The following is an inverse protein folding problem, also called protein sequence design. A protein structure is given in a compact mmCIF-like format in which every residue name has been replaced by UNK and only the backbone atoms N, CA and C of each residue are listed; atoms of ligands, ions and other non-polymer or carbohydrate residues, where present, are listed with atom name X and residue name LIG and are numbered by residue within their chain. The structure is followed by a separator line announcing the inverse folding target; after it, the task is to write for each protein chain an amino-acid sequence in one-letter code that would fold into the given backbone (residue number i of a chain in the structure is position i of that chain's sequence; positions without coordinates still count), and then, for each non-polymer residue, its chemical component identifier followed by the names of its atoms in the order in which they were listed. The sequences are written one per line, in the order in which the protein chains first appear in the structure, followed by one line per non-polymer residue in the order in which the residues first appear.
data_IF_132765441687
#
_entry.id   IF_132765441687
#
_cell.length_a   1.000
_cell.length_b   1.000
_cell.length_c   1.000
_cell.angle_alpha   90.00
_cell.angle_beta   90.00
_cell.angle_gamma   90.00
#
_symmetry.space_group_name_H-M   'P 1'
#
loop_
_entity.id
_entity.type
_entity.pdbx_description
1 polymer ?
#
# COMPACT_ATOMS: atom_id res chain seq x y z
N UNK A 1 -26.08 -59.22 -6.12
CA UNK A 1 -25.56 -58.56 -7.04
C UNK A 1 -26.51 -56.79 -6.89
N UNK A 2 -25.97 -55.58 -6.62
CA UNK A 2 -25.75 -54.70 -6.77
C UNK A 2 -24.75 -53.97 -6.56
N UNK A 3 -23.67 -52.99 -7.39
CA UNK A 3 -22.42 -52.22 -7.03
C UNK A 3 -23.00 -50.60 -7.19
N UNK A 4 -22.42 -49.82 -5.89
CA UNK A 4 -22.70 -48.38 -6.49
C UNK A 4 -21.20 -47.79 -5.99
N UNK A 5 -21.02 -47.05 -6.73
CA UNK A 5 -19.55 -46.24 -6.81
C UNK A 5 -19.87 -45.03 -6.64
N UNK A 6 -18.97 -44.24 -6.04
CA UNK A 6 -18.85 -43.14 -5.57
C UNK A 6 -18.73 -42.18 -6.03
N UNK A 7 -18.76 -40.57 -5.55
CA UNK A 7 -18.87 -39.36 -6.02
C UNK A 7 -17.91 -38.64 -5.45
N UNK A 8 -16.90 -37.69 -6.57
CA UNK A 8 -16.36 -36.77 -6.30
C UNK A 8 -16.16 -35.43 -6.21
N UNK A 9 -15.89 -34.59 -5.53
CA UNK A 9 -16.56 -32.91 -5.85
C UNK A 9 -16.02 -32.67 -6.56
N UNK A 10 -16.75 -31.45 -7.19
CA UNK A 10 -16.39 -30.53 -8.44
C UNK A 10 -16.05 -29.26 -8.18
N UNK A 11 -14.69 -28.65 -8.47
CA UNK A 11 -14.24 -27.90 -8.24
C UNK A 11 -14.85 -26.71 -8.94
N UNK A 12 -15.28 -24.97 -8.91
CA UNK A 12 -15.91 -24.17 -10.08
C UNK A 12 -15.10 -23.57 -10.52
N UNK A 13 -15.00 -23.71 -11.97
CA UNK A 13 -14.63 -22.50 -13.13
C UNK A 13 -15.27 -21.37 -13.56
N UNK A 14 -13.87 -20.47 -13.20
CA UNK A 14 -13.93 -18.81 -13.38
C UNK A 14 -14.51 -18.75 -15.12
N UNK A 15 -15.66 -18.12 -15.32
CA UNK A 15 -16.24 -17.78 -16.58
C UNK A 15 -15.56 -16.70 -17.26
N UNK A 16 -14.94 -16.88 -18.17
CA UNK A 16 -14.49 -15.58 -18.66
C UNK A 16 -15.25 -15.83 -20.38
N UNK A 17 -16.20 -14.51 -20.26
CA UNK A 17 -17.13 -14.26 -21.60
C UNK A 17 -16.61 -13.75 -22.18
N UNK A 18 -16.62 -14.40 -23.80
CA UNK A 18 -15.74 -13.76 -25.14
C UNK A 18 -16.85 -13.72 -25.42
N UNK A 19 -17.36 -12.01 -25.80
CA UNK A 19 -18.78 -11.59 -27.08
C UNK A 19 -17.60 -11.74 -28.55
N UNK A 20 -18.00 -12.47 -29.56
CA UNK A 20 -17.64 -11.83 -30.99
C UNK A 20 -18.42 -11.55 -31.25
N UNK A 21 -18.35 -10.32 -32.25
CA UNK A 21 -19.38 -9.51 -33.14
C UNK A 21 -20.40 -10.42 -34.06
N UNK A 22 -21.55 -9.97 -34.53
CA UNK A 22 -22.12 -9.63 -35.89
C UNK A 22 -22.90 -8.86 -35.98
N UNK A 23 -23.01 -8.80 -37.64
CA UNK A 23 -23.18 -6.84 -38.12
C UNK A 23 -24.64 -6.60 -38.20
N UNK A 24 -24.81 -6.10 -37.95
CA UNK A 24 -25.98 -4.43 -38.45
C UNK A 24 -26.61 -5.28 -39.42
N UNK A 25 -28.06 -4.40 -39.25
CA UNK A 25 -28.20 -2.91 -39.45
C UNK A 25 -29.12 -1.59 -39.00
N UNK A 26 -29.34 -0.75 -39.61
CA UNK A 26 -29.86 0.32 -39.57
C UNK A 26 -30.54 1.87 -39.08
N UNK A 27 -30.02 2.51 -39.13
CA UNK A 27 -30.22 4.49 -39.09
C UNK A 27 -31.15 4.63 -39.16
N UNK A 28 -32.02 5.70 -38.68
CA UNK A 28 -32.27 6.71 -39.14
C UNK A 28 -31.49 7.93 -38.27
N UNK A 29 -31.24 8.70 -38.58
CA UNK A 29 -30.84 10.63 -38.43
C UNK A 29 -31.78 11.42 -37.71
N UNK A 30 -31.37 12.16 -36.98
CA UNK A 30 -31.36 13.61 -36.71
C UNK A 30 -30.62 14.36 -35.84
N UNK A 31 -29.85 15.09 -35.76
CA UNK A 31 -29.72 17.04 -35.44
C UNK A 31 -28.36 16.35 -34.06
N UNK A 32 -27.38 16.63 -34.88
CA UNK A 32 -25.95 17.59 -34.24
C UNK A 32 -26.39 17.96 -33.65
N UNK A 33 -25.59 17.92 -32.06
CA UNK A 33 -25.10 19.20 -31.41
C UNK A 33 -23.35 18.41 -31.47
N UNK A 34 -22.52 18.54 -32.23
CA UNK A 34 -21.13 17.71 -32.27
C UNK A 34 -20.30 18.98 -31.53
N UNK A 35 -20.13 18.53 -29.91
CA UNK A 35 -19.10 19.21 -29.53
C UNK A 35 -17.53 18.84 -29.67
N UNK A 36 -17.32 18.99 -30.65
CA UNK A 36 -15.30 18.48 -31.49
C UNK A 36 -14.31 18.14 -29.76
N UNK A 37 -15.38 16.56 -29.55
CA UNK A 37 -13.77 16.43 -28.76
C UNK A 37 -12.54 16.25 -29.44
N UNK A 38 -12.01 17.22 -28.46
CA UNK A 38 -10.30 17.10 -28.65
C UNK A 38 -9.31 16.21 -28.79
N UNK A 39 -9.24 15.33 -29.46
CA UNK A 39 -8.17 14.36 -29.15
C UNK A 39 -6.55 15.26 -29.12
N UNK A 40 -6.18 15.10 -28.25
CA UNK A 40 -4.77 15.31 -27.86
C UNK A 40 -4.31 14.12 -28.37
N UNK A 41 -3.86 14.07 -29.44
CA UNK A 41 -2.41 13.01 -29.83
C UNK A 41 -1.34 13.10 -29.06
N UNK A 42 -1.10 12.48 -27.87
CA UNK A 42 0.16 12.08 -27.50
C UNK A 42 0.99 12.14 -27.82
N UNK A 43 2.30 13.17 -28.07
CA UNK A 43 2.93 12.88 -28.83
C UNK A 43 3.99 11.70 -28.93
N UNK A 44 3.95 10.82 -29.77
CA UNK A 44 4.97 9.77 -29.79
C UNK A 44 5.82 9.54 -29.62
N UNK A 45 6.14 9.11 -28.50
CA UNK A 45 8.04 9.08 -27.59
C UNK A 45 8.66 8.21 -28.40
N UNK A 46 9.69 8.85 -29.41
CA UNK A 46 10.25 7.61 -30.13
C UNK A 46 10.14 6.77 -31.07
N UNK A 47 10.06 7.11 -31.86
CA UNK A 47 10.42 5.92 -32.96
C UNK A 47 11.82 5.02 -32.99
N UNK A 48 11.90 4.18 -32.25
CA UNK A 48 13.13 3.24 -32.15
C UNK A 48 13.70 3.00 -34.12
N UNK A 49 14.78 4.08 -33.65
CA UNK A 49 15.54 4.39 -35.40
C UNK A 49 17.25 3.23 -34.82
N UNK A 50 16.60 2.20 -35.39
CA UNK A 50 18.28 1.06 -35.51
C UNK A 50 17.97 -0.20 -35.96
N UNK A 51 18.63 -0.40 -37.21
CA UNK A 51 18.35 -1.64 -37.71
C UNK A 51 18.47 -2.39 -36.97
N UNK A 52 17.65 -3.28 -36.65
CA UNK A 52 17.53 -4.33 -36.02
C UNK A 52 18.43 -5.56 -36.37
N UNK A 53 19.31 -6.18 -35.47
CA UNK A 53 20.21 -7.02 -35.99
C UNK A 53 19.64 -8.41 -35.88
N UNK A 54 19.28 -9.02 -36.91
CA UNK A 54 18.61 -10.45 -36.71
C UNK A 54 19.62 -11.89 -36.43
N UNK A 55 18.94 -12.26 -35.43
CA UNK A 55 20.35 -13.21 -34.85
C UNK A 55 20.00 -14.16 -35.60
N UNK A 56 20.08 -14.64 -36.46
CA UNK A 56 20.82 -15.97 -37.22
C UNK A 56 21.32 -15.96 -38.26
N UNK A 57 22.57 -14.73 -38.67
CA UNK A 57 23.36 -14.67 -39.18
C UNK A 57 24.92 -15.31 -38.88
N UNK A 58 25.53 -16.42 -38.83
CA UNK A 58 26.29 -17.08 -38.05
C UNK A 58 27.78 -16.35 -39.05
N UNK A 59 28.76 -16.13 -38.89
CA UNK A 59 30.40 -15.12 -38.96
C UNK A 59 30.50 -15.38 -40.11
N UNK A 60 30.70 -14.77 -40.97
CA UNK A 60 31.96 -14.42 -41.64
C UNK A 60 32.62 -13.08 -41.59
N UNK A 61 33.84 -13.12 -40.96
CA UNK A 61 34.71 -12.17 -40.85
C UNK A 61 35.57 -11.86 -42.48
N UNK A 62 35.82 -10.28 -42.40
CA UNK A 62 36.27 -9.43 -43.21
C UNK A 62 37.19 -8.48 -42.67
N UNK A 63 38.45 -8.47 -41.88
CA UNK A 63 39.13 -7.53 -41.36
C UNK A 63 39.29 -6.04 -41.77
N UNK A 64 39.71 -5.20 -41.21
CA UNK A 64 40.42 -3.95 -41.74
C UNK A 64 39.74 -2.90 -41.86
N UNK A 65 40.12 -1.97 -41.01
CA UNK A 65 39.19 -0.49 -41.07
C UNK A 65 40.36 0.17 -39.87
N UNK A 66 41.41 1.44 -40.35
CA UNK A 66 42.13 1.63 -39.33
C UNK A 66 40.70 2.73 -38.63
N UNK A 67 41.20 2.81 -36.90
CA UNK A 67 40.33 4.11 -36.34
C UNK A 67 40.40 5.51 -37.00
N UNK A 68 39.35 6.20 -37.11
CA UNK A 68 39.02 7.34 -37.23
C UNK A 68 39.82 8.25 -36.22
N UNK A 69 40.38 9.44 -36.37
CA UNK A 69 40.96 10.41 -35.34
C UNK A 69 40.01 10.90 -34.37
N UNK A 70 40.23 10.74 -33.50
CA UNK A 70 39.50 11.45 -32.03
C UNK A 70 38.79 12.77 -32.32
N UNK A 71 37.54 13.01 -32.59
CA UNK A 71 37.12 14.29 -32.65
C UNK A 71 36.86 14.92 -31.07
N UNK A 72 37.45 16.10 -30.84
CA UNK A 72 37.61 16.27 -29.69
C UNK A 72 35.77 16.88 -29.63
N UNK A 73 34.79 16.32 -29.29
CA UNK A 73 33.76 16.47 -29.02
C UNK A 73 33.58 18.03 -27.55
N UNK A 74 33.85 19.07 -28.05
CA UNK A 74 33.80 20.24 -26.78
C UNK A 74 32.38 19.94 -25.79
N UNK A 75 32.43 19.34 -24.86
CA UNK A 75 31.40 19.56 -23.73
C UNK A 75 30.89 20.98 -24.07
N UNK A 76 29.60 20.91 -23.52
CA UNK A 76 28.93 22.31 -23.59
C UNK A 76 28.90 22.61 -22.26
N UNK A 77 29.73 23.71 -22.00
CA UNK A 77 29.87 24.36 -20.88
C UNK A 77 28.28 24.73 -20.33
N UNK A 78 28.17 23.78 -19.03
CA UNK A 78 26.72 23.94 -17.99
C UNK A 78 26.92 24.88 -17.35
N UNK A 79 26.67 26.65 -17.84
CA UNK A 79 26.54 27.52 -16.54
C UNK A 79 25.70 26.93 -15.34
N UNK A 80 26.20 27.18 -13.55
CA UNK A 80 25.86 26.42 -13.07
C UNK A 80 24.89 27.48 -12.26
N UNK A 81 24.00 27.40 -11.91
CA UNK A 81 22.65 27.82 -11.79
C UNK A 81 22.57 27.95 -10.05
N UNK A 82 23.03 29.44 -9.54
CA UNK A 82 23.14 30.04 -8.76
C UNK A 82 21.36 30.50 -7.36
N UNK A 83 21.25 29.55 -6.40
CA UNK A 83 20.32 29.61 -5.70
C UNK A 83 20.49 29.84 -4.15
N UNK A 84 20.24 31.00 -4.43
CA UNK A 84 20.96 31.92 -2.74
C UNK A 84 20.24 31.47 -1.44
N UNK A 85 18.83 31.05 -1.94
CA UNK A 85 18.64 31.32 -0.50
C UNK A 85 16.79 30.47 -1.43
N UNK A 86 16.09 29.50 -0.33
CA UNK A 86 14.92 29.19 -0.63
C UNK A 86 14.05 29.91 -0.81
N UNK A 87 13.18 31.44 0.04
CA UNK A 87 12.58 32.15 -0.27
C UNK A 87 12.71 32.85 -1.37
N UNK A 88 14.45 33.01 -2.53
CA UNK A 88 14.60 33.71 -3.20
C UNK A 88 14.18 31.94 -4.53
N UNK A 89 14.40 31.02 -4.54
CA UNK A 89 13.55 29.72 -5.18
C UNK A 89 11.98 30.08 -5.23
N UNK A 90 11.20 29.97 -4.18
CA UNK A 90 10.07 30.37 -4.48
C UNK A 90 9.47 31.80 -5.13
N UNK A 91 10.46 32.48 -4.89
CA UNK A 91 10.08 33.58 -5.53
C UNK A 91 10.19 33.63 -7.25
N UNK A 92 11.53 33.11 -7.50
CA UNK A 92 11.93 32.87 -8.97
C UNK A 92 11.40 31.70 -9.83
N UNK A 93 10.84 30.78 -8.92
CA UNK A 93 9.47 30.22 -9.33
C UNK A 93 8.48 30.62 -9.71
N UNK A 94 7.48 31.17 -8.88
CA UNK A 94 6.70 31.87 -9.34
C UNK A 94 6.44 32.51 -10.51
N UNK A 95 7.56 33.68 -10.19
CA UNK A 95 7.59 34.36 -11.73
C UNK A 95 7.80 34.04 -12.86
N UNK A 96 8.81 32.83 -13.19
CA UNK A 96 9.50 32.20 -13.99
C UNK A 96 8.00 31.31 -14.70
N UNK A 97 7.05 30.84 -13.42
CA UNK A 97 5.75 30.04 -14.29
C UNK A 97 4.69 30.79 -14.72
N UNK A 98 4.59 31.97 -13.86
CA UNK A 98 3.30 33.20 -14.25
C UNK A 98 3.61 33.70 -15.42
N UNK A 99 4.68 33.87 -16.42
CA UNK A 99 5.39 34.58 -17.19
C UNK A 99 5.23 36.26 -17.32
N UNK A 100 5.31 36.33 -15.90
CA UNK A 100 5.46 37.83 -15.32
C UNK A 100 7.26 37.76 -15.82
N UNK A 101 7.43 39.16 -17.07
CA UNK A 101 8.67 39.35 -17.20
C UNK A 101 9.80 38.76 -18.26
N UNK A 102 9.92 39.07 -19.60
CA UNK A 102 10.52 38.72 -20.43
C UNK A 102 11.79 37.92 -20.64
N UNK A 103 12.42 37.37 -19.26
CA UNK A 103 13.79 37.15 -19.17
C UNK A 103 14.13 36.52 -19.40
N UNK A 104 15.23 35.39 -20.57
CA UNK A 104 15.61 34.48 -21.15
C UNK A 104 16.78 33.56 -20.13
N UNK A 105 16.62 34.00 -19.25
CA UNK A 105 17.23 33.44 -17.88
C UNK A 105 17.45 31.98 -18.20
N UNK A 106 18.96 31.66 -18.06
CA UNK A 106 19.17 29.75 -17.90
C UNK A 106 17.88 29.64 -16.56
N UNK A 107 18.00 30.31 -15.57
CA UNK A 107 17.61 29.54 -14.10
C UNK A 107 16.05 29.42 -14.41
N UNK A 108 15.51 30.47 -15.16
CA UNK A 108 13.79 30.58 -15.47
C UNK A 108 13.90 29.59 -16.19
N UNK A 109 14.83 28.97 -17.87
CA UNK A 109 14.24 28.41 -18.89
C UNK A 109 14.35 27.02 -17.50
N UNK A 110 15.30 26.36 -16.82
CA UNK A 110 15.38 25.46 -15.74
C UNK A 110 14.28 25.38 -15.38
N UNK A 111 13.56 26.49 -14.33
CA UNK A 111 12.59 26.31 -13.16
C UNK A 111 11.11 25.80 -14.45
N UNK A 112 10.94 26.75 -15.14
CA UNK A 112 9.93 25.99 -16.67
C UNK A 112 9.59 24.89 -16.74
N UNK A 113 11.02 24.38 -17.21
CA UNK A 113 11.28 22.92 -17.60
C UNK A 113 11.21 22.14 -16.53
N UNK A 114 12.02 22.12 -15.72
CA UNK A 114 11.13 21.45 -14.24
C UNK A 114 10.26 21.30 -13.85
N UNK A 115 9.25 22.56 -13.80
CA UNK A 115 8.07 22.67 -13.19
C UNK A 115 6.43 21.76 -14.57
N UNK A 116 7.03 21.90 -15.78
CA UNK A 116 6.23 20.97 -16.65
C UNK A 116 6.98 19.94 -16.69
N UNK A 117 7.78 19.04 -16.49
CA UNK A 117 7.95 17.93 -15.95
C UNK A 117 7.94 17.22 -14.93
N UNK A 118 7.84 18.13 -13.73
CA UNK A 118 7.14 17.88 -12.59
C UNK A 118 5.37 17.62 -12.49
N UNK A 119 4.84 18.74 -13.17
CA UNK A 119 3.56 18.71 -13.92
C UNK A 119 3.36 16.85 -14.24
N UNK A 120 3.92 16.96 -15.61
CA UNK A 120 3.35 15.96 -16.44
C UNK A 120 4.05 14.59 -15.48
N UNK A 121 5.21 14.69 -14.78
CA UNK A 121 5.28 13.12 -14.12
C UNK A 121 3.90 12.69 -12.88
N UNK A 122 3.55 13.86 -12.12
CA UNK A 122 2.35 13.95 -11.14
C UNK A 122 1.35 13.73 -11.88
N UNK A 123 1.17 14.09 -12.84
CA UNK A 123 -0.02 13.46 -13.88
C UNK A 123 -0.04 11.97 -14.43
N UNK A 124 1.23 11.69 -14.55
CA UNK A 124 1.91 10.17 -15.24
C UNK A 124 1.57 9.14 -13.83
N UNK A 125 2.07 9.80 -12.59
CA UNK A 125 2.03 8.97 -11.36
C UNK A 125 0.29 8.76 -11.11
N UNK A 126 -0.51 9.76 -11.01
CA UNK A 126 -1.83 9.63 -10.87
C UNK A 126 -2.53 8.54 -11.82
N UNK A 127 -2.29 8.80 -12.72
CA UNK A 127 -3.15 8.04 -14.18
C UNK A 127 -2.59 6.61 -13.69
N UNK A 128 -1.40 5.89 -13.84
CA UNK A 128 -0.78 5.15 -13.41
C UNK A 128 -1.51 4.25 -12.02
N UNK A 129 -1.69 5.48 -10.81
CA UNK A 129 -2.38 5.31 -9.78
C UNK A 129 -4.14 4.69 -10.11
N UNK A 130 -4.59 4.94 -10.96
CA UNK A 130 -5.75 5.00 -11.30
C UNK A 130 -5.91 3.78 -12.68
N UNK A 131 -5.05 3.34 -13.20
CA UNK A 131 -4.97 2.20 -14.00
C UNK A 131 -5.27 1.00 -12.74
N UNK A 132 -3.82 0.36 -11.67
CA UNK A 132 -4.05 0.45 -11.10
C UNK A 132 -5.03 -0.12 -10.03
N UNK A 133 -5.76 1.05 -9.16
CA UNK A 133 -7.54 0.95 -8.77
C UNK A 133 -8.32 0.16 -9.57
N UNK A 134 -8.62 0.77 -10.91
CA UNK A 134 -9.34 0.51 -11.65
C UNK A 134 -9.16 -1.36 -12.06
N UNK A 135 -7.91 -2.59 -11.72
CA UNK A 135 -7.50 -3.46 -12.38
C UNK A 135 -7.86 -4.54 -11.32
N UNK A 136 -7.41 -3.45 -10.01
CA UNK A 136 -8.04 -4.17 -9.03
C UNK A 136 -9.75 -4.23 -8.29
N UNK A 137 -10.41 -3.18 -8.54
CA UNK A 137 -11.67 -3.18 -8.57
C UNK A 137 -12.14 -3.64 -9.79
N UNK A 138 -11.99 -4.51 -10.56
CA UNK A 138 -12.70 -5.03 -11.93
C UNK A 138 -13.25 -3.80 -13.23
N UNK A 139 -12.79 -2.33 -12.73
CA UNK A 139 -13.82 -1.29 -13.28
C UNK A 139 -12.97 -1.05 -14.28
N UNK A 140 -12.58 -2.14 -14.98
CA UNK A 140 -11.80 -1.90 -16.40
C UNK A 140 -12.41 -2.64 -17.80
N UNK A 141 -12.53 -2.44 -19.27
CA UNK A 141 -12.16 -3.33 -20.27
C UNK A 141 -11.51 -3.69 -21.09
N UNK A 142 -10.73 -4.87 -21.49
CA UNK A 142 -10.11 -4.75 -22.47
C UNK A 142 -11.01 -5.09 -24.04
N UNK A 143 -10.03 -4.54 -25.43
CA UNK A 143 -10.64 -4.95 -26.16
C UNK A 143 -9.52 -5.11 -27.40
N UNK A 144 -8.68 -6.44 -27.42
CA UNK A 144 -7.39 -6.63 -28.65
C UNK A 144 -7.92 -6.43 -29.67
N UNK A 145 -6.98 -5.11 -30.27
CA UNK A 145 -6.93 -4.96 -31.70
C UNK A 145 -6.35 -5.69 -32.26
N UNK A 146 -6.14 -5.56 -33.87
CA UNK A 146 -5.63 -6.06 -34.82
C UNK A 146 -3.74 -5.75 -33.99
N UNK A 147 -2.73 -6.60 -34.82
CA UNK A 147 -1.44 -6.63 -34.93
C UNK A 147 -0.55 -6.03 -33.19
N UNK A 148 -1.19 -6.74 -32.68
CA UNK A 148 -0.72 -6.67 -30.96
C UNK A 148 -1.41 -5.46 -30.39
N UNK A 149 -1.76 -5.33 -30.29
CA UNK A 149 -2.63 -3.78 -29.54
C UNK A 149 -3.57 -4.11 -28.80
N UNK A 150 -4.01 -3.01 -27.80
CA UNK A 150 -5.22 -3.52 -27.14
C UNK A 150 -5.47 -2.26 -26.88
N UNK A 151 -6.89 -2.08 -26.43
CA UNK A 151 -7.81 -0.69 -26.37
C UNK A 151 -8.12 -0.71 -24.92
N UNK A 152 -7.61 -0.45 -23.79
CA UNK A 152 -8.05 -0.85 -22.52
C UNK A 152 -8.93 0.78 -22.21
N UNK A 153 -9.74 0.57 -21.17
CA UNK A 153 -11.28 1.42 -21.34
C UNK A 153 -11.01 1.10 -19.71
N UNK A 154 -10.99 2.27 -18.94
CA UNK A 154 -10.67 1.57 -17.09
C UNK A 154 -11.56 3.29 -16.68
N UNK A 155 -11.80 3.18 -15.46
CA UNK A 155 -12.73 4.28 -14.57
C UNK A 155 -11.37 4.81 -13.49
N UNK A 156 -10.83 6.08 -14.13
CA UNK A 156 -9.96 7.20 -13.80
C UNK A 156 -10.12 7.92 -13.04
N UNK A 157 -11.58 7.68 -12.71
CA UNK A 157 -11.98 9.18 -11.45
C UNK A 157 -13.45 8.46 -11.13
N UNK A 158 -14.23 9.24 -10.25
CA UNK A 158 -15.54 8.49 -9.92
C UNK A 158 -16.15 7.98 -10.41
N UNK A 159 -16.30 9.02 -11.61
CA UNK A 159 -17.49 9.04 -12.88
C UNK A 159 -16.80 9.02 -14.16
N UNK A 160 -15.29 8.94 -14.31
CA UNK A 160 -14.72 9.54 -15.54
C UNK A 160 -13.92 8.11 -16.13
N UNK A 161 -14.18 7.54 -17.09
CA UNK A 161 -13.62 6.73 -17.97
C UNK A 161 -12.91 7.13 -18.65
N UNK A 162 -11.98 6.25 -18.88
CA UNK A 162 -10.66 6.67 -19.81
C UNK A 162 -10.61 5.41 -20.92
N UNK A 163 -9.93 6.06 -22.53
CA UNK A 163 -9.43 4.77 -22.84
C UNK A 163 -8.04 5.04 -23.22
N UNK A 164 -7.57 3.96 -23.42
CA UNK A 164 -5.96 4.19 -23.75
C UNK A 164 -5.84 2.74 -24.53
N UNK A 165 -5.07 3.17 -25.67
CA UNK A 165 -4.26 1.90 -26.55
C UNK A 165 -3.17 1.54 -25.89
N UNK A 166 -2.69 -0.02 -25.91
CA UNK A 166 -1.49 -0.36 -25.49
C UNK A 166 -1.03 -1.19 -26.21
N UNK A 167 0.23 -1.44 -26.29
CA UNK A 167 0.76 -2.81 -27.06
C UNK A 167 0.52 -3.81 -25.97
N UNK A 168 0.28 -4.90 -26.93
CA UNK A 168 0.02 -6.45 -25.79
C UNK A 168 1.28 -6.89 -26.11
N UNK A 169 2.32 -7.65 -24.91
CA UNK A 169 2.93 -8.22 -25.31
C UNK A 169 2.53 -9.79 -25.69
N UNK A 170 2.98 -10.19 -26.60
CA UNK A 170 2.59 -11.54 -27.27
C UNK A 170 3.08 -12.53 -26.21
N UNK A 171 2.56 -13.43 -26.32
CA UNK A 171 2.87 -14.85 -25.43
C UNK A 171 3.56 -15.31 -25.70
N UNK A 172 4.87 -14.90 -26.25
CA UNK A 172 5.76 -15.40 -26.38
C UNK A 172 7.17 -14.67 -25.45
N UNK A 173 6.49 -13.06 -25.42
CA UNK A 173 7.36 -11.91 -24.72
C UNK A 173 7.15 -12.15 -23.56
N UNK A 174 5.69 -12.74 -23.26
CA UNK A 174 5.22 -12.89 -21.70
C UNK A 174 5.65 -13.67 -21.07
N UNK A 175 5.81 -14.95 -22.08
CA UNK A 175 6.55 -16.30 -21.53
C UNK A 175 8.30 -15.94 -20.77
N UNK A 176 8.96 -15.19 -21.68
CA UNK A 176 10.29 -14.81 -21.79
C UNK A 176 10.27 -14.04 -20.39
N UNK A 177 9.41 -12.84 -20.72
CA UNK A 177 9.82 -11.48 -19.31
C UNK A 177 9.28 -12.43 -17.89
N UNK A 178 8.49 -13.20 -18.15
CA UNK A 178 8.64 -14.14 -17.01
C UNK A 178 9.61 -15.30 -16.52
N UNK A 179 9.99 -15.39 -17.44
CA UNK A 179 11.23 -16.64 -16.84
C UNK A 179 12.43 -15.68 -16.94
N UNK A 180 12.79 -14.42 -17.63
CA UNK A 180 13.69 -13.53 -17.14
C UNK A 180 13.89 -13.01 -15.91
N UNK A 181 12.50 -12.58 -14.96
CA UNK A 181 12.32 -12.29 -13.86
C UNK A 181 12.44 -13.41 -13.17
N UNK A 182 11.75 -14.54 -13.00
CA UNK A 182 12.47 -15.25 -11.84
C UNK A 182 13.69 -15.50 -12.06
N UNK A 183 14.68 -16.08 -13.16
CA UNK A 183 16.05 -16.00 -13.39
C UNK A 183 16.65 -15.30 -12.63
N UNK A 184 16.30 -13.76 -12.58
CA UNK A 184 17.05 -12.65 -12.43
C UNK A 184 16.59 -12.63 -10.49
N UNK A 185 15.35 -13.35 -10.47
CA UNK A 185 14.91 -13.32 -8.59
C UNK A 185 15.75 -14.24 -8.33
N UNK A 186 16.38 -15.33 -8.96
CA UNK A 186 17.05 -16.61 -8.17
C UNK A 186 18.22 -15.84 -7.89
N UNK A 187 18.84 -15.49 -9.18
CA UNK A 187 20.39 -15.14 -9.52
C UNK A 187 21.05 -14.44 -8.35
N UNK A 188 19.69 -13.24 -7.71
CA UNK A 188 20.07 -12.18 -7.51
C UNK A 188 19.70 -12.02 -6.11
N UNK A 189 19.69 -13.35 -5.71
CA UNK A 189 18.66 -13.72 -4.05
C UNK A 189 17.65 -12.19 -3.65
N UNK A 190 16.82 -12.60 -4.85
CA UNK A 190 15.31 -11.59 -4.74
C UNK A 190 15.40 -10.01 -5.10
N UNK A 191 16.78 -9.32 -5.44
CA UNK A 191 17.19 -8.23 -5.81
C UNK A 191 17.14 -7.81 -7.11
N UNK A 192 16.17 -8.12 -7.98
CA UNK A 192 15.67 -8.25 -9.43
C UNK A 192 16.68 -6.52 -9.77
N UNK A 193 16.14 -5.29 -9.02
CA UNK A 193 16.96 -4.41 -9.29
C UNK A 193 18.52 -4.07 -9.67
N UNK A 194 18.95 -5.24 -8.65
CA UNK A 194 20.73 -5.24 -9.12
C UNK A 194 20.77 -5.62 -10.30
N UNK A 195 20.45 -7.17 -10.40
CA UNK A 195 20.55 -8.17 -11.68
C UNK A 195 20.37 -7.41 -13.01
N UNK A 196 18.96 -6.27 -13.15
CA UNK A 196 18.80 -5.63 -14.39
C UNK A 196 20.06 -4.32 -14.46
N UNK A 197 20.21 -3.90 -13.60
CA UNK A 197 21.64 -2.86 -13.77
C UNK A 197 22.68 -3.37 -13.96
N UNK A 198 22.98 -5.25 -13.78
CA UNK A 198 24.32 -5.66 -13.78
C UNK A 198 24.22 -6.09 -15.53
N UNK A 199 22.80 -6.55 -15.99
CA UNK A 199 22.16 -7.11 -17.74
C UNK A 199 22.52 -5.95 -18.11
N UNK A 200 22.00 -4.58 -17.72
CA UNK A 200 21.94 -3.59 -18.99
C UNK A 200 22.33 -2.40 -18.06
N UNK A 201 23.11 -2.08 -17.83
CA UNK A 201 23.99 -0.69 -17.03
C UNK A 201 23.87 0.51 -17.77
N UNK A 202 23.56 0.80 -18.98
CA UNK A 202 23.26 1.82 -20.20
C UNK A 202 22.11 1.94 -19.79
N UNK A 203 20.62 1.53 -19.42
CA UNK A 203 19.51 1.79 -18.62
C UNK A 203 18.86 2.39 -17.86
N UNK A 204 18.04 3.08 -18.05
CA UNK A 204 17.92 3.84 -16.35
C UNK A 204 17.09 3.60 -15.65
N UNK A 205 17.24 2.51 -14.52
CA UNK A 205 16.62 1.68 -13.74
C UNK A 205 15.78 2.47 -12.28
N UNK A 206 16.07 3.93 -12.55
CA UNK A 206 15.94 4.63 -10.90
C UNK A 206 14.24 5.15 -10.86
N UNK A 207 13.57 4.20 -11.48
CA UNK A 207 12.43 4.20 -11.84
C UNK A 207 11.78 3.22 -10.83
N UNK A 208 12.55 2.08 -10.47
CA UNK A 208 12.36 0.95 -9.77
C UNK A 208 12.45 1.32 -7.94
N UNK A 209 13.59 2.28 -7.97
CA UNK A 209 13.65 2.71 -6.56
C UNK A 209 12.75 4.15 -6.22
N UNK A 210 11.64 4.70 -6.97
CA UNK A 210 10.93 6.04 -6.46
C UNK A 210 9.64 5.30 -6.23
N UNK A 211 9.02 4.12 -6.02
CA UNK A 211 8.54 3.56 -4.75
C UNK A 211 9.24 3.23 -3.30
N UNK A 212 10.64 3.01 -3.66
CA UNK A 212 10.89 2.76 -2.42
C UNK A 212 11.47 4.03 -1.76
N UNK A 213 11.24 5.01 -1.88
CA UNK A 213 11.46 6.09 -1.25
C UNK A 213 11.11 6.11 0.29
N UNK A 214 12.27 5.80 1.19
CA UNK A 214 12.21 5.69 2.50
C UNK A 214 11.12 6.84 2.95
N UNK A 215 9.97 6.64 3.49
CA UNK A 215 9.17 7.76 4.58
C UNK A 215 10.36 8.71 5.19
N UNK A 216 10.06 10.05 5.12
CA UNK A 216 11.06 11.11 5.32
C UNK A 216 10.78 10.64 6.83
N UNK A 217 12.08 10.85 7.96
CA UNK A 217 12.04 10.31 9.66
C UNK A 217 10.73 11.00 9.81
N UNK A 218 10.52 12.30 9.89
CA UNK A 218 9.21 13.08 10.60
C UNK A 218 7.90 12.12 9.79
N UNK A 219 8.33 11.35 8.83
CA UNK A 219 6.83 10.85 8.23
C UNK A 219 7.00 9.52 8.93
N UNK A 220 8.41 8.70 9.12
CA UNK A 220 7.84 7.21 10.20
C UNK A 220 7.75 8.06 11.85
N UNK A 221 8.08 8.99 12.48
CA UNK A 221 7.24 9.59 13.44
C UNK A 221 6.01 9.84 13.30
N UNK A 222 5.27 10.34 12.21
CA UNK A 222 3.76 10.46 12.33
C UNK A 222 2.73 9.56 11.88
N UNK A 223 3.59 8.04 12.09
CA UNK A 223 2.97 6.73 11.72
C UNK A 223 2.22 6.14 13.18
N UNK A 224 1.14 6.39 13.16
CA UNK A 224 0.39 5.70 14.50
C UNK A 224 1.06 4.45 15.12
N UNK A 225 1.13 4.02 15.93
CA UNK A 225 1.52 3.69 17.33
C UNK A 225 0.91 2.57 16.75
N UNK A 226 1.37 1.27 16.03
CA UNK A 226 1.62 -0.09 15.81
C UNK A 226 1.02 -1.03 16.70
N UNK A 227 0.83 -1.05 17.64
CA UNK A 227 -0.33 -1.43 18.94
C UNK A 227 -1.90 -0.61 18.44
N UNK A 228 -2.05 0.72 18.23
CA UNK A 228 -3.23 0.94 18.08
C UNK A 228 -3.80 0.88 16.62
N UNK A 229 -2.74 0.65 15.36
CA UNK A 229 -3.01 -0.12 13.98
C UNK A 229 -3.67 -1.76 14.69
N UNK A 230 -3.30 -2.21 15.31
CA UNK A 230 -3.43 -3.79 16.10
C UNK A 230 -4.70 -3.68 16.27
N UNK A 231 -5.28 -2.68 17.04
CA UNK A 231 -6.79 -2.28 17.53
C UNK A 231 -7.59 -2.58 16.65
N UNK A 232 -7.07 -1.61 15.63
CA UNK A 232 -8.36 -0.83 14.62
C UNK A 232 -8.08 -1.71 13.31
N UNK A 233 -7.63 -3.18 13.13
CA UNK A 233 -7.08 -3.66 12.51
C UNK A 233 -6.66 -3.61 11.40
N UNK A 234 -5.73 -2.66 10.97
CA UNK A 234 -5.19 -1.81 9.93
C UNK A 234 -5.35 -1.03 9.26
N UNK A 235 -6.53 -0.17 9.81
CA UNK A 235 -6.82 0.75 9.39
C UNK A 235 -6.09 1.89 9.72
N UNK A 236 -4.93 2.14 8.68
CA UNK A 236 -3.98 3.76 8.69
C UNK A 236 -5.06 4.76 8.65
N UNK A 237 -6.20 5.16 8.14
CA UNK A 237 -6.72 6.22 8.11
C UNK A 237 -7.03 6.35 9.77
N UNK A 238 -8.31 5.45 10.31
CA UNK A 238 -8.50 5.49 11.86
C UNK A 238 -7.28 5.58 12.77
N UNK A 239 -6.38 5.04 12.44
CA UNK A 239 -5.48 4.86 13.41
C UNK A 239 -4.71 6.57 13.30
N UNK A 240 -4.67 7.05 12.23
CA UNK A 240 -4.34 8.23 12.04
C UNK A 240 -5.11 9.40 12.44
N UNK A 241 -6.11 9.23 12.54
CA UNK A 241 -7.77 10.27 13.67
C UNK A 241 -7.41 9.56 14.69
N UNK A 242 -7.17 8.76 15.09
CA UNK A 242 -7.24 8.26 16.74
C UNK A 242 -5.61 9.07 17.27
N UNK A 243 -4.55 9.16 16.75
CA UNK A 243 -3.31 10.07 16.94
C UNK A 243 -3.74 11.56 17.20
N UNK A 244 -4.46 11.90 16.36
CA UNK A 244 -4.99 13.29 16.08
C UNK A 244 -6.13 13.52 17.05
N UNK A 245 -6.46 13.12 17.28
CA UNK A 245 -7.57 13.10 18.59
C UNK A 245 -6.36 12.69 19.94
N UNK A 246 -5.46 12.27 19.83
CA UNK A 246 -4.20 12.00 21.12
C UNK A 246 -4.90 10.60 21.68
N UNK A 247 -5.04 10.01 20.89
CA UNK A 247 -5.25 8.35 21.34
C UNK A 247 -3.90 7.90 20.60
N UNK A 248 -2.70 7.60 21.76
CA UNK A 248 -1.07 7.44 20.91
C UNK A 248 -1.04 6.17 21.15
N UNK A 249 -1.93 5.06 22.08
CA UNK A 249 -0.88 4.24 22.50
C UNK A 249 -2.37 3.64 22.96
N UNK A 250 -2.86 2.05 22.59
CA UNK A 250 -3.08 1.36 23.16
C UNK A 250 -3.94 1.87 24.82
N UNK A 251 -3.23 1.91 25.20
CA UNK A 251 -3.82 1.85 27.33
C UNK A 251 -4.18 3.14 26.98
N UNK A 252 -3.84 4.43 26.13
CA UNK A 252 -4.11 5.98 26.42
C UNK A 252 -6.06 5.40 25.68
N UNK A 253 -6.06 4.20 24.66
CA UNK A 253 -7.70 4.17 23.99
C UNK A 253 -8.05 3.22 24.58
N UNK A 254 -7.67 2.44 25.84
CA UNK A 254 -8.47 1.71 26.77
C UNK A 254 -8.97 2.21 27.93
N UNK A 255 -8.04 3.35 28.46
CA UNK A 255 -8.78 4.40 29.12
C UNK A 255 -9.61 5.34 28.94
N UNK A 256 -10.14 5.31 27.25
CA UNK A 256 -11.01 6.25 27.12
C UNK A 256 -12.10 6.14 27.25
N UNK A 257 -12.65 7.28 27.24
CA UNK A 257 -14.49 7.38 27.73
C UNK A 257 -14.73 7.57 26.62
N UNK A 258 -15.53 6.34 25.46
CA UNK A 258 -16.16 6.56 24.21
C UNK A 258 -17.13 7.94 23.82
N UNK A 259 -17.56 8.47 24.71
CA UNK A 259 -18.83 9.64 24.59
C UNK A 259 -17.57 11.00 24.36
N UNK A 260 -16.48 11.35 25.08
CA UNK A 260 -15.54 11.87 25.26
C UNK A 260 -14.40 11.80 24.06
N UNK A 261 -14.15 10.72 23.63
CA UNK A 261 -13.18 10.56 22.60
C UNK A 261 -14.65 11.27 21.40
N UNK A 262 -15.66 10.43 21.17
CA UNK A 262 -16.66 10.30 20.01
C UNK A 262 -16.56 11.95 19.75
N UNK A 263 -17.16 12.64 20.78
CA UNK A 263 -16.82 14.11 20.92
C UNK A 263 -15.67 14.96 20.20
N UNK A 264 -14.68 14.57 20.83
CA UNK A 264 -13.59 15.63 20.66
C UNK A 264 -12.96 14.82 19.13
N UNK A 265 -13.49 13.79 18.58
CA UNK A 265 -13.50 12.99 17.18
C UNK A 265 -14.21 14.08 16.47
N UNK A 266 -15.26 14.63 16.02
CA UNK A 266 -16.42 15.08 15.67
C UNK A 266 -15.84 16.35 15.82
N UNK A 267 -15.20 17.17 16.69
CA UNK A 267 -14.28 18.50 16.49
C UNK A 267 -12.96 18.54 15.49
N UNK A 268 -11.82 17.34 15.86
CA UNK A 268 -11.08 17.30 14.88
C UNK A 268 -10.89 16.63 13.64
N UNK A 269 -12.01 16.06 13.70
CA UNK A 269 -11.89 14.84 11.91
C UNK A 269 -13.25 15.05 11.35
N UNK A 270 -14.14 16.05 11.01
CA UNK A 270 -15.48 16.73 10.49
C UNK A 270 -15.59 16.03 9.20
N UNK A 271 -14.46 15.50 8.46
CA UNK A 271 -15.15 15.02 7.25
C UNK A 271 -14.93 13.06 7.39
N UNK A 272 -14.85 13.07 8.63
CA UNK A 272 -15.01 11.55 8.44
C UNK A 272 -16.15 11.18 9.37
N UNK A 273 -17.16 10.12 8.61
CA UNK A 273 -18.20 10.00 9.69
C UNK A 273 -17.85 8.64 10.48
N UNK A 274 -17.90 8.86 11.37
CA UNK A 274 -18.01 7.86 12.26
C UNK A 274 -19.20 7.26 13.64
N UNK A 275 -19.47 6.47 14.10
CA UNK A 275 -20.13 6.12 14.89
C UNK A 275 -19.88 5.91 16.49
N UNK A 276 -21.00 6.17 17.38
CA UNK A 276 -20.23 6.36 18.68
C UNK A 276 -20.04 4.88 18.78
N UNK A 277 -20.96 3.73 18.46
CA UNK A 277 -20.81 2.37 18.73
C UNK A 277 -19.82 1.83 18.20
N UNK A 278 -19.09 2.40 16.86
CA UNK A 278 -18.06 2.29 16.06
C UNK A 278 -16.48 2.48 17.10
N UNK A 279 -16.47 3.23 17.42
CA UNK A 279 -15.46 4.06 18.59
C UNK A 279 -16.04 3.01 20.00
N UNK A 280 -16.67 3.20 20.38
CA UNK A 280 -17.10 2.40 21.21
C UNK A 280 -16.42 0.75 21.23
N UNK A 281 -16.96 0.02 20.28
CA UNK A 281 -15.99 -1.32 19.91
C UNK A 281 -14.72 -1.16 19.95
N UNK A 282 -13.93 -0.21 19.43
CA UNK A 282 -12.73 0.35 19.48
C UNK A 282 -11.90 0.46 20.96
N UNK A 283 -12.54 0.96 21.51
CA UNK A 283 -12.16 1.52 22.68
C UNK A 283 -12.59 -0.44 23.45
N UNK A 284 -13.37 -0.93 23.53
CA UNK A 284 -13.83 -2.29 24.16
C UNK A 284 -12.59 -3.65 23.51
N UNK A 285 -12.29 -3.23 21.44
CA UNK A 285 -10.99 -3.95 21.83
C UNK A 285 -9.55 -3.51 22.36
N UNK A 286 -9.27 -2.32 22.27
CA UNK A 286 -7.98 -2.19 23.23
C UNK A 286 -8.14 -2.32 24.46
N UNK A 287 -9.38 -2.62 25.45
CA UNK A 287 -9.31 -3.27 26.90
C UNK A 287 -9.36 -4.59 26.67
N UNK A 288 -9.86 -5.25 25.10
CA UNK A 288 -9.41 -6.55 25.31
C UNK A 288 -8.03 -6.98 25.66
N UNK A 289 -6.94 -6.52 24.58
CA UNK A 289 -5.39 -6.59 24.42
C UNK A 289 -5.19 -6.31 25.98
N UNK A 290 -5.11 -5.02 26.26
CA UNK A 290 -4.94 -4.68 27.54
C UNK A 290 -4.65 -5.73 28.70
N UNK A 291 -6.25 -5.85 28.62
CA UNK A 291 -6.68 -7.28 30.05
C UNK A 291 -5.80 -8.38 29.74
N UNK A 292 -5.79 -8.73 28.31
CA UNK A 292 -4.80 -10.14 28.50
C UNK A 292 -3.45 -9.75 28.55
N UNK A 293 -2.86 -8.51 27.93
CA UNK A 293 -1.55 -8.22 28.31
C UNK A 293 -1.15 -8.19 29.95
N UNK A 294 -1.91 -7.70 30.59
CA UNK A 294 -1.72 -7.42 32.24
C UNK A 294 -2.07 -9.23 32.69
N UNK A 295 -2.93 -9.99 32.38
CA UNK A 295 -2.89 -11.31 32.79
C UNK A 295 -1.88 -12.24 32.90
N UNK A 296 -1.05 -11.59 31.11
CA UNK A 296 -0.18 -12.70 30.59
C UNK A 296 1.42 -12.36 31.32
N UNK A 297 1.36 -10.62 31.33
CA UNK A 297 3.03 -9.99 31.90
C UNK A 297 3.06 -9.43 33.18
N UNK A 298 1.86 -9.36 34.01
CA UNK A 298 1.80 -8.59 35.02
C UNK A 298 1.18 -9.43 36.37
N UNK A 299 0.02 -10.16 36.14
CA UNK A 299 -0.36 -11.06 37.15
C UNK A 299 0.38 -12.35 37.25
N UNK A 300 0.64 -13.06 35.69
CA UNK A 300 0.61 -14.11 35.40
C UNK A 300 2.10 -14.86 35.53
N UNK A 301 3.18 -13.65 35.16
CA UNK A 301 4.26 -13.54 34.67
C UNK A 301 5.08 -14.16 35.50
N UNK A 302 5.37 -14.86 36.34
CA UNK A 302 5.69 -16.01 36.98
C UNK A 302 5.11 -17.54 36.93
N UNK A 303 3.96 -17.34 36.15
CA UNK A 303 3.22 -18.75 36.45
C UNK A 303 3.56 -19.97 35.00
N UNK A 304 3.69 -21.21 35.77
CA UNK A 304 3.71 -22.38 34.79
C UNK A 304 2.98 -22.15 33.28
N UNK A 305 3.71 -22.42 32.04
CA UNK A 305 3.25 -22.55 30.71
C UNK A 305 1.96 -23.67 31.06
N UNK A 306 0.62 -22.60 30.36
CA UNK A 306 -0.79 -23.40 30.07
C UNK A 306 -1.34 -22.83 31.58
N UNK A 307 -0.75 -22.01 32.47
CA UNK A 307 -1.58 -21.96 33.83
C UNK A 307 -3.16 -20.68 33.06
N UNK A 308 -2.40 -19.96 32.29
CA UNK A 308 -3.75 -19.04 32.08
C UNK A 308 -4.77 -19.31 30.83
N UNK A 309 -4.04 -20.48 30.25
CA UNK A 309 -5.63 -21.43 29.20
C UNK A 309 -6.78 -22.35 30.40
N UNK A 310 -5.50 -22.72 31.41
CA UNK A 310 -6.55 -23.05 32.53
C UNK A 310 -7.65 -22.47 33.25
N UNK A 311 -7.07 -20.87 33.69
CA UNK A 311 -7.82 -19.97 34.33
C UNK A 311 -8.88 -19.36 33.02
N UNK A 312 -8.34 -19.37 31.82
CA UNK A 312 -9.13 -19.02 30.88
C UNK A 312 -10.95 -20.50 30.86
N UNK A 313 -10.19 -21.53 30.81
CA UNK A 313 -10.98 -22.83 30.77
C UNK A 313 -12.14 -22.65 31.62
N UNK A 314 -11.21 -22.41 33.09
CA UNK A 314 -12.49 -22.25 34.48
C UNK A 314 -13.20 -20.97 34.85
N UNK A 315 -13.26 -19.62 34.12
CA UNK A 315 -13.61 -18.61 33.69
C UNK A 315 -13.19 -17.58 35.39
N UNK A 316 -11.90 -17.70 35.04
CA UNK A 316 -10.70 -17.23 36.23
C UNK A 316 -9.82 -15.74 35.20
N UNK A 317 -9.84 -15.92 34.40
CA UNK A 317 -8.56 -15.24 33.50
C UNK A 317 -8.75 -13.70 32.95
N UNK A 318 -9.51 -13.30 34.05
CA UNK A 318 -10.03 -11.86 34.51
C UNK A 318 -9.11 -11.16 35.62
N UNK A 319 -8.59 -10.14 35.75
CA UNK A 319 -8.30 -9.56 37.08
C UNK A 319 -9.49 -9.68 38.09
N UNK A 320 -10.61 -9.46 38.03
CA UNK A 320 -11.72 -9.59 38.80
C UNK A 320 -12.25 -10.92 39.26
N UNK A 321 -11.86 -11.53 38.43
CA UNK A 321 -12.91 -12.92 38.64
C UNK A 321 -11.42 -13.59 39.27
N UNK A 322 -10.29 -13.64 39.28
CA UNK A 322 -9.15 -13.98 39.83
C UNK A 322 -9.38 -13.30 41.61
N UNK A 323 -9.37 -11.86 41.87
CA UNK A 323 -9.18 -11.59 42.95
C UNK A 323 -10.53 -12.29 43.96
N UNK A 324 -11.73 -12.01 43.31
CA UNK A 324 -13.06 -12.15 44.19
C UNK A 324 -13.29 -13.86 44.63
N UNK A 325 -12.34 -14.74 43.46
CA UNK A 325 -12.45 -15.99 43.81
C UNK A 325 -11.59 -16.29 44.94
N UNK A 326 -11.96 -17.76 46.02
CA UNK A 326 -11.28 -17.64 47.10
C UNK A 326 -10.21 -18.68 46.34
N UNK A 327 -9.01 -18.28 47.26
CA UNK A 327 -7.24 -19.01 46.54
C UNK A 327 -7.81 -20.20 46.69
N UNK A 328 -8.56 -20.90 47.65
CA UNK A 328 -7.93 -22.62 47.59
C UNK A 328 -9.38 -22.97 46.50
N UNK A 329 -9.94 -22.53 45.85
CA UNK A 329 -10.13 -22.98 44.74
C UNK A 329 -9.42 -22.86 43.18
N UNK A 330 -9.17 -21.64 43.49
CA UNK A 330 -8.23 -21.56 42.44
C UNK A 330 -7.03 -22.47 42.12
N UNK A 331 -6.11 -22.66 43.70
CA UNK A 331 -5.54 -23.95 43.58
C UNK A 331 -6.02 -24.98 43.43
N UNK A 332 -7.36 -25.89 43.47
CA UNK A 332 -7.77 -27.28 43.19
C UNK A 332 -7.89 -27.26 41.86
N UNK A 333 -8.43 -25.53 40.87
CA UNK A 333 -8.59 -25.64 39.48
C UNK A 333 -7.44 -25.70 38.62
N UNK A 334 -6.45 -25.29 39.84
CA UNK A 334 -4.90 -25.67 39.02
C UNK A 334 -4.12 -26.88 39.52
N UNK A 335 -4.59 -27.82 40.52
CA UNK A 335 -3.85 -28.99 40.77
C UNK A 335 -2.59 -29.15 39.56
N UNK A 336 -2.98 -29.58 38.67
CA UNK A 336 -1.82 -30.08 37.83
C UNK A 336 -0.87 -29.46 37.33
N UNK A 337 -1.06 -28.05 37.70
CA UNK A 337 0.65 -26.99 37.34
C UNK A 337 1.01 -26.92 38.97
N UNK A 338 0.51 -27.81 40.10
CA UNK A 338 0.88 -27.72 41.47
C UNK A 338 1.45 -26.47 42.18
N UNK A 339 0.37 -25.28 41.77
CA UNK A 339 0.65 -23.93 42.07
C UNK A 339 0.31 -23.77 43.64
N UNK A 340 0.46 -23.05 44.91
CA UNK A 340 0.28 -22.62 45.83
C UNK A 340 -0.72 -21.94 45.94
N UNK A 341 -1.24 -21.62 47.62
CA UNK A 341 -2.11 -20.84 47.90
C UNK A 341 -1.32 -19.16 48.05
N UNK A 342 0.07 -19.43 48.18
CA UNK A 342 0.85 -17.83 48.32
C UNK A 342 1.18 -17.49 46.80
N UNK A 343 1.11 -18.32 45.78
CA UNK A 343 1.41 -17.91 44.83
C UNK A 343 0.04 -17.40 44.37
N UNK A 344 -1.07 -18.08 44.61
CA UNK A 344 -2.77 -17.26 43.98
C UNK A 344 -2.95 -15.93 45.12
N UNK A 345 -2.08 -15.86 46.19
CA UNK A 345 -2.69 -14.89 46.75
C UNK A 345 -2.17 -13.54 46.32
N UNK A 346 -0.72 -13.78 45.68
CA UNK A 346 0.46 -12.60 45.20
C UNK A 346 -0.39 -12.39 43.75
N UNK A 347 -0.81 -13.40 42.55
CA UNK A 347 -1.52 -13.01 41.32
C UNK A 347 -3.07 -11.79 42.14
N UNK A 348 -3.50 -12.56 43.03
CA UNK A 348 -4.62 -11.70 43.76
C UNK A 348 -4.53 -10.25 44.13
N UNK A 349 -3.18 -9.85 45.04
CA UNK A 349 -2.70 -8.85 44.92
C UNK A 349 -2.56 -8.43 44.20
N UNK A 350 -1.50 -8.37 42.73
CA UNK A 350 -1.28 -8.00 41.43
C UNK A 350 -2.38 -7.53 40.67
N UNK A 351 -3.37 -8.54 40.55
CA UNK A 351 -4.84 -8.23 40.29
C UNK A 351 -5.76 -6.65 40.83
N UNK A 352 -6.13 -6.97 42.14
CA UNK A 352 -6.39 -5.73 42.87
C UNK A 352 -5.80 -4.37 42.67
N UNK A 353 -4.08 -4.28 42.34
CA UNK A 353 -3.21 -3.55 42.23
C UNK A 353 -3.83 -3.36 40.67
N UNK A 354 -3.88 -3.81 40.00
CA UNK A 354 -3.96 -3.66 38.47
C UNK A 354 -5.57 -2.96 38.04
N UNK A 355 -6.40 -3.13 39.17
CA UNK A 355 -7.87 -2.54 39.10
C UNK A 355 -7.68 -1.37 39.62
N UNK A 356 -6.96 -1.22 40.55
CA UNK A 356 -6.90 -0.07 40.78
C UNK A 356 -6.16 0.99 40.31
N UNK A 357 -5.10 0.82 39.62
CA UNK A 357 -4.87 1.78 38.28
C UNK A 357 -5.45 1.93 37.03
N UNK A 358 -6.46 0.65 37.18
CA UNK A 358 -7.44 1.00 35.59
C UNK A 358 -8.99 0.48 35.92
N UNK A 359 -9.45 1.49 36.56
CA UNK A 359 -11.06 0.77 37.05
C UNK A 359 -12.01 0.22 36.25
N UNK A 360 -11.71 0.61 34.78
CA UNK A 360 -13.06 -0.33 33.95
C UNK A 360 -12.58 -2.11 33.82
N UNK A 361 -11.34 -1.95 34.30
CA UNK A 361 -11.37 -3.87 34.18
C UNK A 361 -12.17 -4.39 35.65
N UNK A 362 -12.51 -3.99 36.88
CA UNK A 362 -13.72 -4.35 37.86
C UNK A 362 -15.22 -4.04 36.87
N UNK A 363 -15.39 -3.79 35.89
CA UNK A 363 -16.58 -4.07 35.14
C UNK A 363 -16.46 -5.17 34.08
N UNK A 364 -15.08 -5.84 33.78
CA UNK A 364 -14.99 -7.00 33.09
C UNK A 364 -14.62 -8.29 33.72
N UNK A 365 -15.73 -9.17 33.65
CA UNK A 365 -15.78 -10.69 33.97
C UNK A 365 -15.61 -11.43 32.79
N UNK A 366 -15.09 -12.58 32.71
CA UNK A 366 -15.11 -13.94 31.76
C UNK A 366 -16.70 -14.16 31.72
N UNK A 367 -16.71 -14.13 30.36
CA UNK A 367 -17.95 -14.66 29.88
C UNK A 367 -18.29 -16.37 29.76
#
# INVERSE_FOLDING_TARGET
MMCSSGDAPTTPQSSVVVVAAAAAPGEPSSRSNAKKAIIKVVPNRKRFHGAGISLNQAAQASLIHPPPPASTTKRPRTTAIHLDSKADVESKLVMAVSGGSGSHSTTDKFLRKATRRAVAHQYDMTLANARLKAAWSTKFTVQVLAHGRMKVRFLAGVRAWREEEVDCLQPTELRTALKVFWSLARLYDGDVGRGLQTLLPDEDWSFLDTRTRMLSAKALEAQPDDEVLGVVQGDMEVAQRLDAVGMKSRKALANADADALFSTWRRTCPRHVTTLDALESIVQEARRYELDECMQQHVLQDAPHGVLAALEAAKLATPHDLARTPADLIVRELEMFHVTEAVVATWQALANDAMEMSPWMEDWRSV
#
